data_IF_866143974850
#
_entry.id   IF_866143974850
#
_cell.length_a   1.000
_cell.length_b   1.000
_cell.length_c   1.000
_cell.angle_alpha   90.00
_cell.angle_beta   90.00
_cell.angle_gamma   90.00
#
_symmetry.space_group_name_H-M   'P 1'
#
loop_
_entity.id
_entity.type
_entity.pdbx_description
1 polymer ?
#
# COMPACT_ATOMS: atom_id res chain seq x y z
N UNK A 1 -17.03 38.73 15.14
CA UNK A 1 -16.62 38.21 13.96
C UNK A 1 -15.58 36.86 13.83
N UNK A 2 -15.97 35.99 12.98
CA UNK A 2 -15.05 35.04 12.85
C UNK A 2 -14.03 34.74 13.09
N UNK A 3 -12.97 34.96 14.02
CA UNK A 3 -11.32 35.47 13.85
C UNK A 3 -10.40 34.47 14.31
N UNK A 4 -11.14 33.02 14.95
CA UNK A 4 -10.07 32.02 15.73
C UNK A 4 -9.94 31.03 14.63
N UNK A 5 -8.84 31.43 14.83
CA UNK A 5 -7.76 30.72 13.82
C UNK A 5 -7.66 29.25 13.84
N UNK A 6 -8.31 28.52 15.60
CA UNK A 6 -8.55 27.11 15.20
C UNK A 6 -9.71 26.95 14.30
N UNK A 7 -10.76 27.76 13.70
CA UNK A 7 -11.66 27.84 13.71
C UNK A 7 -11.72 27.79 11.55
N UNK A 8 -10.69 28.98 11.30
CA UNK A 8 -10.63 29.25 10.58
C UNK A 8 -9.82 28.06 9.80
N UNK A 9 -8.95 27.12 10.40
CA UNK A 9 -8.01 26.14 9.87
C UNK A 9 -8.96 25.16 9.71
N UNK A 10 -9.98 24.70 10.51
CA UNK A 10 -11.08 23.57 10.64
C UNK A 10 -11.99 23.60 9.55
N UNK A 11 -12.55 25.45 9.03
CA UNK A 11 -12.99 25.74 8.41
C UNK A 11 -12.75 25.42 6.83
N UNK A 12 -11.67 26.00 6.45
CA UNK A 12 -10.24 25.45 5.31
C UNK A 12 -10.15 24.42 4.67
N UNK A 13 -9.68 23.66 5.79
CA UNK A 13 -9.54 21.77 5.83
C UNK A 13 -10.80 21.44 5.47
N UNK A 14 -12.54 21.66 5.98
CA UNK A 14 -13.29 20.64 5.69
C UNK A 14 -13.99 21.63 3.87
N UNK A 15 -13.66 22.51 3.82
CA UNK A 15 -14.39 23.14 2.79
C UNK A 15 -12.92 22.48 1.70
N UNK A 16 -11.89 22.08 1.52
CA UNK A 16 -11.04 21.61 0.85
C UNK A 16 -12.07 20.06 0.26
N UNK A 17 -11.94 19.21 1.50
CA UNK A 17 -12.43 17.91 2.19
C UNK A 17 -13.92 17.85 1.05
N UNK A 18 -14.91 18.89 1.44
CA UNK A 18 -16.16 18.75 1.16
C UNK A 18 -15.71 19.01 -0.76
N UNK A 19 -14.78 19.62 -1.02
CA UNK A 19 -14.34 19.52 -3.10
C UNK A 19 -13.09 18.48 -2.67
N UNK A 20 -12.96 17.30 -1.73
CA UNK A 20 -12.33 16.51 -1.57
C UNK A 20 -11.99 16.01 -3.74
N UNK A 21 -10.62 15.87 -4.09
CA UNK A 21 -10.65 14.93 -4.70
C UNK A 21 -10.45 13.99 -4.74
N UNK A 22 -11.67 12.46 -4.94
CA UNK A 22 -11.66 11.54 -3.75
C UNK A 22 -10.72 10.65 -5.05
N UNK A 23 -9.27 10.94 -4.92
CA UNK A 23 -8.31 10.11 -5.61
C UNK A 23 -8.73 10.73 -6.96
N UNK A 24 -9.09 12.07 -7.59
CA UNK A 24 -9.20 12.53 -8.75
C UNK A 24 -10.54 12.37 -9.67
N UNK A 25 -11.10 11.54 -8.84
CA UNK A 25 -12.66 11.05 -9.18
C UNK A 25 -14.30 12.32 -8.50
N UNK A 26 -13.36 13.11 -7.88
CA UNK A 26 -14.01 14.19 -8.21
C UNK A 26 -15.97 14.28 -6.54
N UNK A 27 -16.39 14.88 -6.32
CA UNK A 27 -17.77 14.76 -5.52
C UNK A 27 -18.20 13.45 -5.62
N UNK A 28 -18.43 12.82 -4.19
CA UNK A 28 -19.33 11.71 -4.56
C UNK A 28 -20.91 11.90 -4.93
N UNK A 29 -21.46 11.68 -6.04
CA UNK A 29 -22.97 11.86 -6.47
C UNK A 29 -23.55 10.60 -5.97
N UNK A 30 -24.77 11.00 -5.46
CA UNK A 30 -25.86 9.67 -5.34
C UNK A 30 -26.39 9.71 -6.27
N UNK A 31 -26.73 8.39 -7.12
CA UNK A 31 -27.34 8.22 -8.35
C UNK A 31 -28.17 7.56 -8.36
N UNK A 32 -28.35 6.74 -7.16
CA UNK A 32 -29.98 5.71 -6.80
C UNK A 32 -31.15 6.09 -6.91
N UNK A 33 -31.19 7.51 -7.01
CA UNK A 33 -32.59 8.32 -7.15
C UNK A 33 -33.12 7.63 -5.55
N UNK A 34 -34.66 8.06 -5.72
CA UNK A 34 -35.29 7.69 -4.99
C UNK A 34 -35.50 6.06 -4.13
N UNK A 35 -34.80 5.50 -5.12
CA UNK A 35 -34.68 3.22 -4.70
C UNK A 35 -33.38 2.99 -3.80
N UNK A 36 -33.59 1.76 -3.23
CA UNK A 36 -32.41 1.49 -2.44
C UNK A 36 -31.17 0.96 -3.67
N UNK A 37 -30.37 0.63 -3.70
CA UNK A 37 -29.91 0.12 -4.58
C UNK A 37 -29.90 -1.74 -4.53
N UNK A 38 -30.85 -2.59 -3.38
CA UNK A 38 -31.01 -3.90 -3.12
C UNK A 38 -32.62 -3.74 -4.01
N UNK A 39 -33.53 -2.61 -3.67
CA UNK A 39 -34.94 -2.82 -4.74
C UNK A 39 -34.21 -2.91 -6.30
N UNK A 40 -33.60 -2.20 -6.76
CA UNK A 40 -32.69 -1.94 -7.92
C UNK A 40 -32.96 -3.14 -8.70
N UNK A 41 -31.22 -3.70 -7.91
CA UNK A 41 -31.14 -4.91 -8.28
C UNK A 41 -32.22 -6.15 -8.18
N UNK A 42 -33.21 -5.50 -7.29
CA UNK A 42 -34.41 -6.80 -7.45
C UNK A 42 -35.03 -6.50 -8.92
N UNK A 43 -35.46 -5.82 -9.78
CA UNK A 43 -36.27 -4.95 -10.66
C UNK A 43 -35.53 -5.64 -12.09
N UNK A 44 -34.11 -5.28 -11.87
CA UNK A 44 -33.30 -6.15 -12.66
C UNK A 44 -33.27 -7.50 -13.02
N UNK A 45 -33.18 -7.75 -12.02
CA UNK A 45 -33.16 -9.30 -11.50
C UNK A 45 -34.66 -10.05 -11.66
N UNK A 46 -35.80 -9.32 -11.68
CA UNK A 46 -37.13 -9.87 -12.43
C UNK A 46 -36.92 -9.46 -14.05
N UNK A 47 -36.59 -8.54 -14.50
CA UNK A 47 -36.36 -8.14 -15.61
C UNK A 47 -35.50 -8.92 -16.90
N UNK A 48 -34.43 -9.62 -16.22
CA UNK A 48 -33.83 -10.50 -16.66
C UNK A 48 -34.33 -12.02 -16.42
N UNK A 49 -35.49 -11.86 -15.97
CA UNK A 49 -35.67 -13.48 -15.56
C UNK A 49 -35.43 -14.45 -14.81
N UNK A 50 -35.50 -13.69 -13.54
CA UNK A 50 -34.73 -13.76 -12.27
C UNK A 50 -33.42 -14.47 -12.07
N UNK A 51 -32.90 -13.98 -13.26
CA UNK A 51 -31.51 -14.18 -13.16
C UNK A 51 -30.28 -13.01 -12.46
N UNK A 52 -29.65 -13.09 -11.50
CA UNK A 52 -29.31 -12.03 -11.02
C UNK A 52 -28.40 -11.20 -12.16
N UNK A 53 -28.34 -9.79 -11.96
CA UNK A 53 -27.99 -9.22 -12.90
C UNK A 53 -26.23 -9.44 -12.67
N UNK A 54 -25.55 -9.42 -13.70
CA UNK A 54 -24.04 -9.08 -13.73
C UNK A 54 -23.91 -7.44 -12.87
N UNK A 55 -22.28 -7.49 -12.02
CA UNK A 55 -22.55 -6.04 -11.22
C UNK A 55 -21.80 -5.00 -11.89
N UNK A 56 -21.23 -4.93 -13.35
CA UNK A 56 -20.99 -4.26 -14.17
C UNK A 56 -22.29 -3.65 -14.66
N UNK A 57 -23.08 -4.66 -15.03
CA UNK A 57 -24.35 -4.05 -15.71
C UNK A 57 -25.43 -2.92 -14.67
N UNK A 58 -25.07 -3.54 -13.38
CA UNK A 58 -26.42 -3.37 -12.31
C UNK A 58 -25.53 -2.02 -11.82
N UNK A 59 -23.90 -1.54 -11.96
CA UNK A 59 -23.35 -0.72 -11.38
C UNK A 59 -23.48 0.75 -12.60
N UNK A 60 -23.66 0.18 -14.06
CA UNK A 60 -23.95 1.13 -15.28
C UNK A 60 -25.22 1.59 -15.27
N UNK A 61 -26.48 0.83 -14.79
CA UNK A 61 -27.84 1.41 -14.65
C UNK A 61 -27.89 2.30 -13.52
N UNK A 62 -27.44 1.93 -12.31
CA UNK A 62 -27.77 2.04 -11.20
C UNK A 62 -26.84 3.68 -11.03
N UNK A 63 -25.58 4.21 -11.91
CA UNK A 63 -25.40 5.32 -11.62
C UNK A 63 -25.69 6.23 -13.10
N UNK A 64 -26.79 5.59 -13.92
CA UNK A 64 -27.04 5.92 -15.15
C UNK A 64 -27.67 7.23 -14.84
N UNK A 65 -27.62 8.63 -15.14
CA UNK A 65 -28.49 9.82 -15.24
C UNK A 65 -29.42 9.61 -16.17
N UNK A 66 -31.18 10.09 -15.96
CA UNK A 66 -32.42 9.39 -16.92
C UNK A 66 -32.02 10.76 -18.00
N UNK A 67 -31.33 11.94 -17.64
CA UNK A 67 -31.14 13.32 -18.48
C UNK A 67 -30.42 13.59 -19.43
N UNK A 68 -29.19 12.37 -19.28
CA UNK A 68 -27.71 13.00 -20.19
C UNK A 68 -27.44 11.19 -20.94
N UNK A 69 -28.14 9.70 -20.31
CA UNK A 69 -28.03 8.97 -20.34
C UNK A 69 -26.43 7.99 -20.19
N UNK A 70 -26.11 9.22 -19.43
CA UNK A 70 -24.33 8.96 -19.03
C UNK A 70 -24.25 8.90 -17.62
N UNK A 71 -23.26 7.94 -16.85
CA UNK A 71 -22.59 7.23 -15.51
C UNK A 71 -22.03 8.53 -15.20
N UNK A 72 -22.71 8.95 -14.28
CA UNK A 72 -22.03 10.30 -13.67
C UNK A 72 -21.15 10.21 -12.51
N UNK A 73 -20.84 9.32 -12.19
CA UNK A 73 -19.75 8.40 -10.90
C UNK A 73 -18.69 8.31 -11.50
N UNK A 74 -17.46 9.06 -11.80
CA UNK A 74 -16.47 8.67 -12.40
C UNK A 74 -15.72 7.71 -12.20
N UNK A 75 -15.86 7.14 -11.25
CA UNK A 75 -15.40 5.81 -10.55
C UNK A 75 -16.07 4.50 -11.19
N UNK A 76 -17.39 4.68 -11.24
CA UNK A 76 -18.28 3.73 -11.91
C UNK A 76 -18.27 3.86 -13.08
N UNK A 77 -18.36 4.87 -13.80
CA UNK A 77 -17.86 5.47 -15.28
C UNK A 77 -16.48 4.18 -15.67
N UNK A 78 -15.73 4.62 -14.91
CA UNK A 78 -14.03 4.27 -15.09
C UNK A 78 -14.20 2.40 -14.90
N UNK A 79 -15.09 2.21 -14.21
CA UNK A 79 -14.95 0.82 -13.57
C UNK A 79 -16.18 -0.13 -14.52
N UNK A 80 -17.46 0.33 -15.64
CA UNK A 80 -17.45 -0.26 -16.37
C UNK A 80 -17.52 0.21 -17.89
N UNK A 81 -16.84 1.06 -18.16
CA UNK A 81 -16.47 1.57 -19.35
C UNK A 81 -14.94 1.25 -19.98
N UNK A 82 -13.98 1.03 -18.95
CA UNK A 82 -12.61 1.49 -18.87
C UNK A 82 -12.16 3.11 -19.23
N UNK A 83 -10.74 2.73 -19.31
CA UNK A 83 -10.42 3.88 -19.41
C UNK A 83 -10.95 4.50 -20.60
N UNK A 84 -11.80 5.48 -21.27
CA UNK A 84 -11.50 6.40 -22.48
C UNK A 84 -12.61 6.36 -22.87
N UNK A 85 -13.52 5.83 -23.08
CA UNK A 85 -14.64 5.46 -24.02
C UNK A 85 -16.11 5.98 -23.76
N UNK A 86 -16.23 6.90 -24.57
CA UNK A 86 -18.33 7.57 -24.18
C UNK A 86 -18.33 6.61 -25.76
N UNK A 87 -19.43 5.50 -25.63
CA UNK A 87 -19.52 4.93 -26.70
C UNK A 87 -20.93 5.33 -26.95
N UNK A 88 -20.79 5.82 -28.38
CA UNK A 88 -22.09 6.08 -29.24
C UNK A 88 -23.48 4.96 -29.72
N UNK A 89 -24.34 5.34 -29.04
CA UNK A 89 -25.22 4.36 -28.63
C UNK A 89 -25.61 3.57 -30.11
N UNK A 90 -24.74 2.59 -30.98
CA UNK A 90 -25.30 1.68 -31.78
C UNK A 90 -23.65 0.83 -32.17
N UNK A 91 -22.88 0.87 -31.49
CA UNK A 91 -21.33 -0.07 -31.75
C UNK A 91 -21.22 -0.90 -31.04
N UNK A 92 -21.15 -2.14 -31.46
CA UNK A 92 -20.53 -3.41 -31.42
C UNK A 92 -19.35 -3.06 -30.97
N UNK A 93 -18.61 -3.35 -29.43
CA UNK A 93 -17.56 -3.43 -28.97
C UNK A 93 -15.98 -3.48 -29.64
N UNK A 94 -15.18 -3.16 -30.03
CA UNK A 94 -14.10 -3.17 -30.42
C UNK A 94 -13.48 -3.87 -29.47
N UNK A 95 -13.07 -5.32 -30.01
CA UNK A 95 -11.94 -6.31 -29.60
C UNK A 95 -10.51 -5.18 -29.33
N UNK A 96 -9.89 -4.76 -27.88
CA UNK A 96 -9.22 -5.26 -27.46
C UNK A 96 -8.13 -3.51 -27.88
N UNK A 97 -7.51 -3.28 -27.02
CA UNK A 97 -6.40 -2.24 -26.92
C UNK A 97 -7.13 -0.97 -27.22
N UNK A 98 -6.60 0.43 -26.11
CA UNK A 98 -5.36 1.32 -25.96
C UNK A 98 -6.15 1.61 -25.14
N UNK A 99 -4.95 1.59 -23.59
CA UNK A 99 -4.51 3.14 -22.53
C UNK A 99 -3.56 3.56 -22.94
N UNK A 100 -3.41 4.55 -23.06
CA UNK A 100 -2.61 5.64 -23.36
C UNK A 100 -1.15 4.90 -23.36
N UNK A 101 -0.46 4.58 -23.72
CA UNK A 101 0.93 4.08 -23.60
C UNK A 101 2.01 4.73 -22.42
N UNK A 102 1.65 5.83 -22.68
CA UNK A 102 2.45 6.98 -22.63
C UNK A 102 2.81 6.96 -20.91
N UNK A 103 1.74 6.69 -20.33
CA UNK A 103 1.81 6.87 -18.86
C UNK A 103 1.82 5.77 -18.06
N UNK A 104 2.03 4.12 -18.98
CA UNK A 104 2.27 2.79 -18.63
C UNK A 104 3.67 3.08 -18.58
N UNK A 105 4.32 3.42 -19.36
CA UNK A 105 5.88 3.14 -19.68
C UNK A 105 6.54 4.09 -19.27
N UNK A 106 6.18 5.23 -18.63
CA UNK A 106 7.01 6.04 -17.84
C UNK A 106 6.77 5.44 -16.52
N UNK A 107 5.40 5.33 -15.70
CA UNK A 107 5.90 4.21 -14.68
C UNK A 107 6.75 3.18 -14.53
N UNK A 108 6.35 2.15 -15.19
CA UNK A 108 7.46 1.10 -15.95
C UNK A 108 8.89 1.39 -15.44
N UNK A 109 9.47 2.54 -16.59
CA UNK A 109 10.85 3.16 -16.20
C UNK A 109 11.27 3.07 -14.86
N UNK A 110 10.13 4.24 -14.09
CA UNK A 110 10.68 4.50 -12.78
C UNK A 110 10.28 3.35 -12.03
N UNK A 111 9.47 2.21 -12.12
CA UNK A 111 9.55 0.51 -11.18
C UNK A 111 10.98 0.28 -11.27
N UNK A 112 11.37 -0.31 -12.78
CA UNK A 112 12.63 -0.50 -13.28
C UNK A 112 14.05 -0.14 -12.38
N UNK A 113 13.82 1.26 -12.30
CA UNK A 113 14.98 1.79 -12.08
C UNK A 113 15.04 1.53 -10.29
N UNK A 114 13.37 1.53 -9.43
CA UNK A 114 13.58 1.51 -8.45
C UNK A 114 13.89 0.09 -7.95
N UNK A 115 14.12 -1.02 -8.98
CA UNK A 115 14.25 -2.57 -8.41
C UNK A 115 15.82 -2.18 -9.00
N UNK A 116 16.41 -1.73 -9.41
CA UNK A 116 18.31 -1.58 -9.90
C UNK A 116 18.56 -0.94 -8.54
N UNK A 117 18.10 0.12 -7.88
CA UNK A 117 18.23 0.96 -6.74
C UNK A 117 18.44 -0.17 -5.61
N UNK A 118 17.27 -0.91 -5.73
CA UNK A 118 17.00 -1.87 -4.50
C UNK A 118 18.32 -3.28 -4.15
N UNK A 119 18.09 -3.50 -5.87
CA UNK A 119 19.26 -4.68 -5.99
C UNK A 119 20.80 -4.36 -5.53
N UNK A 120 20.95 -3.08 -6.37
CA UNK A 120 22.38 -2.57 -5.57
C UNK A 120 22.34 -2.42 -3.99
N UNK A 121 21.80 -1.94 -3.34
CA UNK A 121 21.56 -1.86 -1.75
C UNK A 121 21.48 -3.22 -1.50
N UNK A 122 21.15 -4.05 -1.56
CA UNK A 122 21.22 -5.87 -1.63
C UNK A 122 22.41 -5.88 -1.43
N UNK A 123 22.88 -6.11 -2.61
CA UNK A 123 24.50 -6.06 -2.90
C UNK A 123 25.51 -5.92 -2.18
N UNK A 124 25.24 -4.14 -1.97
CA UNK A 124 26.17 -3.58 -0.99
C UNK A 124 25.99 -4.22 0.55
N UNK A 125 24.63 -4.27 1.03
CA UNK A 125 24.33 -4.80 2.37
C UNK A 125 24.65 -6.33 2.62
N UNK A 126 24.64 -7.23 1.34
CA UNK A 126 25.30 -9.09 1.80
C UNK A 126 26.53 -8.52 1.82
N UNK A 127 27.92 -7.77 1.25
CA UNK A 127 29.45 -7.36 1.59
C UNK A 127 29.62 -7.08 2.86
N UNK A 128 28.79 -6.24 3.18
CA UNK A 128 28.88 -5.73 4.69
C UNK A 128 28.51 -6.68 5.35
N UNK A 129 27.73 -7.72 5.51
CA UNK A 129 26.92 -8.62 5.98
C UNK A 129 28.40 -10.28 6.55
N UNK A 130 28.85 -10.22 5.66
CA UNK A 130 30.32 -11.11 5.22
C UNK A 130 31.75 -10.27 5.50
N UNK A 131 31.44 -9.18 5.51
CA UNK A 131 32.57 -8.65 6.55
C UNK A 131 32.78 -8.99 8.13
N UNK A 132 31.26 -8.56 8.37
CA UNK A 132 30.92 -8.66 9.50
C UNK A 132 31.28 -9.69 10.21
N UNK A 133 30.46 -10.77 9.46
CA UNK A 133 30.47 -12.13 10.23
C UNK A 133 32.20 -12.92 9.99
N UNK A 134 32.87 -12.60 9.03
CA UNK A 134 34.80 -13.12 9.12
C UNK A 134 35.28 -11.89 10.64
N UNK A 135 34.60 -10.48 10.79
CA UNK A 135 35.30 -10.13 11.71
C UNK A 135 35.16 -10.73 13.58
N UNK A 136 33.90 -11.41 12.84
CA UNK A 136 33.35 -11.88 14.08
C UNK A 136 34.18 -13.10 14.82
N UNK A 137 33.91 -14.38 13.63
CA UNK A 137 34.67 -15.34 13.75
C UNK A 137 36.23 -14.84 14.09
N UNK A 138 37.19 -13.73 13.74
CA UNK A 138 38.57 -13.53 14.33
C UNK A 138 38.46 -13.10 15.81
N UNK A 139 37.35 -12.31 15.67
CA UNK A 139 37.16 -12.08 17.76
C UNK A 139 36.82 -13.38 18.08
N UNK A 140 36.02 -14.76 17.50
CA UNK A 140 35.74 -15.44 18.48
C UNK A 140 37.25 -16.36 18.40
N UNK A 141 38.13 -16.76 17.74
CA UNK A 141 39.21 -17.39 17.73
C UNK A 141 40.29 -16.54 18.95
N UNK A 142 40.14 -15.15 19.30
CA UNK A 142 40.94 -14.45 20.01
C UNK A 142 40.09 -14.84 21.03
N UNK A 143 38.88 -14.61 21.67
CA UNK A 143 38.36 -15.33 22.73
C UNK A 143 38.90 -16.60 23.18
N UNK A 144 38.69 -17.74 22.24
CA UNK A 144 38.77 -19.18 22.43
C UNK A 144 40.40 -19.24 22.83
N UNK A 145 41.51 -18.44 22.53
CA UNK A 145 42.68 -18.35 22.29
C UNK A 145 42.99 -18.08 24.24
N UNK A 146 42.57 -16.91 24.21
CA UNK A 146 42.32 -15.73 26.10
C UNK A 146 41.88 -16.80 27.05
N UNK A 147 40.47 -17.29 26.51
CA UNK A 147 39.93 -18.82 27.76
C UNK A 147 41.17 -20.27 27.84
N UNK A 148 41.37 -20.65 26.85
CA UNK A 148 42.78 -21.77 27.05
C UNK A 148 43.26 -21.08 27.75
N UNK A 149 44.24 -19.79 27.95
CA UNK A 149 45.37 -19.15 28.32
C UNK A 149 44.44 -19.37 30.18
N UNK A 150 43.52 -18.62 30.21
CA UNK A 150 42.86 -18.42 31.60
C UNK A 150 42.67 -19.94 31.89
N UNK A 151 42.36 -20.80 31.48
CA UNK A 151 42.32 -22.28 32.03
C UNK A 151 43.80 -22.84 32.54
N UNK A 152 44.62 -22.32 31.48
CA UNK A 152 46.01 -23.17 31.86
C UNK A 152 46.42 -22.52 33.20
N UNK A 153 46.30 -21.24 33.27
CA UNK A 153 47.02 -19.89 34.82
C UNK A 153 45.91 -20.83 35.84
N UNK A 154 44.89 -20.90 35.76
CA UNK A 154 43.70 -21.85 37.01
C UNK A 154 44.44 -23.13 37.28
N UNK A 155 44.68 -23.84 36.14
CA UNK A 155 45.12 -25.26 36.47
C UNK A 155 46.07 -25.53 37.01
N UNK A 156 47.33 -24.42 36.75
CA UNK A 156 48.40 -24.30 37.76
C UNK A 156 48.39 -23.48 38.71
N UNK A 157 47.87 -22.65 38.75
CA UNK A 157 47.53 -22.02 40.29
C UNK A 157 46.10 -21.42 40.57
N UNK A 158 45.80 -23.49 41.15
CA UNK A 158 44.47 -22.81 41.64
C UNK A 158 44.17 -22.32 43.27
N UNK A 159 45.11 -22.11 43.94
CA UNK A 159 45.39 -20.85 44.47
C UNK A 159 44.66 -19.44 44.64
N UNK A 160 44.68 -19.03 43.27
CA UNK A 160 44.49 -17.70 43.40
C UNK A 160 42.98 -17.83 42.93
N UNK A 161 42.23 -18.92 43.35
CA UNK A 161 41.19 -18.79 43.01
C UNK A 161 39.92 -19.20 44.46
N UNK A 162 41.22 -19.01 45.27
CA UNK A 162 40.72 -18.77 46.95
C UNK A 162 40.28 -17.32 47.16
N UNK A 163 38.77 -16.71 47.58
CA UNK A 163 38.52 -15.82 47.57
C UNK A 163 38.19 -15.93 49.55
N UNK A 164 39.73 -15.15 49.65
CA UNK A 164 39.55 -14.71 51.26
C UNK A 164 38.65 -14.26 51.87
N UNK A 165 37.70 -15.60 52.16
CA UNK A 165 36.84 -15.05 53.47
C UNK A 165 36.89 -14.48 54.41
N UNK A 166 37.74 -14.36 54.83
CA UNK A 166 38.42 -13.52 56.11
C UNK A 166 39.13 -11.95 55.83
N UNK A 167 37.75 -11.32 55.29
CA UNK A 167 38.02 -10.09 55.86
C UNK A 167 36.80 -9.23 56.27
N UNK A 168 36.09 -10.07 57.37
CA UNK A 168 34.89 -9.40 57.82
C UNK A 168 35.21 -8.53 59.01
N UNK A 169 35.15 -7.65 59.09
CA UNK A 169 35.77 -6.00 60.36
C UNK A 169 35.08 -7.00 61.48
N UNK A 170 35.71 -6.88 62.80
CA UNK A 170 35.67 -6.49 63.87
C UNK A 170 37.43 -6.65 64.83
#
# INVERSE_FOLDING_TARGET
MWKDEKVQAKSSTNSTNRRSERGGFGIAIHNTWAKSYERRKDEMTIDNGREEPDMLAFLADAHRSRKTDDIRDKKVKVAVLGFGTLPDPGQVPPSGSFISNLDQEGQLRIANEKIAIADEKIAMATEKIVTLENDKAEKDKVIQYLQNIASKVVSKFPDLLQEDEDATQE
#
